data_IF_255872942496
#
_entry.id   IF_255872942496
#
_cell.length_a   1.000
_cell.length_b   1.000
_cell.length_c   1.000
_cell.angle_alpha   90.00
_cell.angle_beta   90.00
_cell.angle_gamma   90.00
#
_symmetry.space_group_name_H-M   'P 1'
#
loop_
_entity.id
_entity.type
_entity.pdbx_description
1 polymer ?
#
# COMPACT_ATOMS: atom_id res chain seq x y z
N UNK A 1 13.40 -19.03 -12.70
CA UNK A 1 12.28 -17.97 -12.84
C UNK A 1 11.89 -18.04 -11.21
N UNK A 2 11.98 -16.69 -10.35
CA UNK A 2 11.95 -17.11 -9.04
C UNK A 2 10.16 -17.13 -9.03
N UNK A 3 9.76 -18.20 -8.01
CA UNK A 3 8.03 -18.14 -7.76
C UNK A 3 7.67 -16.61 -7.56
N UNK A 4 6.51 -16.77 -8.00
CA UNK A 4 6.02 -15.09 -7.71
C UNK A 4 5.14 -14.73 -6.33
N UNK A 5 6.40 -14.84 -5.59
CA UNK A 5 5.94 -14.91 -4.05
C UNK A 5 5.38 -13.26 -4.37
N UNK A 6 4.16 -13.24 -3.08
CA UNK A 6 3.38 -11.81 -2.74
C UNK A 6 4.15 -11.51 -1.82
N UNK A 7 4.51 -9.82 -2.14
CA UNK A 7 5.21 -8.87 -1.26
C UNK A 7 4.92 -7.93 -0.68
N UNK A 8 4.54 -7.47 0.28
CA UNK A 8 4.20 -6.16 0.87
C UNK A 8 5.19 -5.44 1.50
N UNK A 9 5.16 -4.44 1.01
CA UNK A 9 5.92 -3.33 1.72
C UNK A 9 4.83 -2.30 2.31
N UNK A 10 5.20 -1.76 3.57
CA UNK A 10 4.35 -0.99 4.57
C UNK A 10 5.28 0.34 5.05
N UNK A 11 4.59 1.17 5.41
CA UNK A 11 5.48 2.18 5.97
C UNK A 11 4.46 3.26 6.66
N UNK A 12 4.49 4.57 7.18
CA UNK A 12 4.40 5.44 8.09
C UNK A 12 5.21 5.72 9.59
N UNK A 13 4.73 6.34 9.77
CA UNK A 13 5.39 6.64 11.69
C UNK A 13 3.75 6.42 12.67
N UNK A 14 2.76 6.07 12.26
CA UNK A 14 1.53 5.29 12.76
C UNK A 14 1.96 3.88 13.38
N UNK A 15 2.65 4.08 14.80
CA UNK A 15 2.69 2.57 15.19
C UNK A 15 1.34 1.54 15.34
N UNK A 16 -0.03 2.17 16.21
CA UNK A 16 -0.70 2.03 16.00
C UNK A 16 -1.63 1.23 14.73
N UNK A 17 -1.39 1.88 13.90
CA UNK A 17 -1.81 1.48 12.74
C UNK A 17 -0.84 0.43 12.00
N UNK A 18 0.73 0.31 12.13
CA UNK A 18 1.41 -0.78 11.91
C UNK A 18 0.86 -1.88 12.49
N UNK A 19 0.35 -2.15 13.38
CA UNK A 19 -0.02 -2.97 14.56
C UNK A 19 -1.71 -4.00 13.87
N UNK A 20 -2.25 -2.72 13.72
CA UNK A 20 -2.72 -3.41 13.12
C UNK A 20 -3.43 -3.76 11.93
N UNK A 21 -2.92 -2.90 10.89
CA UNK A 21 -2.59 -3.74 9.75
C UNK A 21 -1.75 -5.05 9.30
N UNK A 22 -0.99 -5.10 10.17
CA UNK A 22 0.01 -6.44 10.16
C UNK A 22 -1.37 -7.44 11.33
N UNK A 23 -1.44 -6.95 11.71
CA UNK A 23 -2.16 -8.12 12.48
C UNK A 23 -3.55 -8.78 11.69
N UNK A 24 -4.23 -8.12 11.10
CA UNK A 24 -5.14 -8.11 10.10
C UNK A 24 -5.21 -8.90 8.48
N UNK A 25 -3.56 -8.25 8.49
CA UNK A 25 -3.02 -8.66 7.38
C UNK A 25 -2.63 -10.34 7.59
N UNK A 26 -1.95 -10.73 8.78
CA UNK A 26 -1.83 -12.06 8.71
C UNK A 26 -2.93 -13.07 9.17
N UNK A 27 -3.87 -12.56 9.72
CA UNK A 27 -4.92 -12.87 9.73
C UNK A 27 -5.80 -13.55 8.39
N UNK A 28 -6.13 -12.74 7.83
CA UNK A 28 -6.58 -13.06 6.06
C UNK A 28 -5.78 -13.70 5.50
N UNK A 29 -4.25 -13.75 5.72
CA UNK A 29 -3.04 -14.66 4.85
C UNK A 29 -3.67 -16.23 5.46
N UNK A 30 -3.58 -16.09 6.55
CA UNK A 30 -3.99 -17.76 6.94
C UNK A 30 -5.19 -18.08 6.48
N UNK A 31 -6.05 -16.90 7.04
CA UNK A 31 -7.75 -17.56 6.21
C UNK A 31 -7.66 -18.03 5.03
N UNK A 32 -7.02 -17.40 3.96
CA UNK A 32 -6.81 -17.46 2.21
C UNK A 32 -5.89 -18.44 2.06
N UNK A 33 -5.18 -18.92 2.47
CA UNK A 33 -3.67 -19.72 2.61
C UNK A 33 -2.96 -18.87 1.56
N UNK A 34 -2.95 -17.82 2.07
CA UNK A 34 -1.86 -17.35 1.06
C UNK A 34 -0.63 -16.80 1.56
N UNK A 35 0.70 -16.87 1.27
CA UNK A 35 1.65 -16.71 1.91
C UNK A 35 2.42 -15.17 1.14
N UNK A 36 2.22 -14.34 2.29
CA UNK A 36 2.66 -12.99 1.84
C UNK A 36 4.34 -12.19 2.45
N UNK A 37 5.22 -12.08 2.05
CA UNK A 37 6.29 -11.64 2.65
C UNK A 37 6.21 -10.17 2.93
N UNK A 38 5.72 -9.59 4.52
CA UNK A 38 5.71 -8.32 5.19
C UNK A 38 6.59 -7.73 4.84
N UNK A 39 7.13 -6.31 4.89
CA UNK A 39 8.85 -5.64 4.91
C UNK A 39 8.45 -4.27 5.89
N UNK A 40 8.50 -3.28 6.68
CA UNK A 40 8.69 -2.58 7.33
C UNK A 40 9.65 -1.51 6.72
N UNK A 41 9.32 -0.62 6.03
CA UNK A 41 10.14 0.80 5.08
C UNK A 41 10.22 1.78 5.14
N UNK A 42 9.18 2.29 6.45
CA UNK A 42 9.20 3.25 6.82
C UNK A 42 8.88 4.40 5.81
N UNK A 43 9.29 5.83 5.63
CA UNK A 43 8.63 6.78 5.09
C UNK A 43 9.41 7.80 4.64
N UNK A 44 9.83 8.27 3.26
CA UNK A 44 10.52 8.87 2.39
C UNK A 44 11.25 9.60 3.09
N UNK A 45 10.83 10.64 4.12
CA UNK A 45 12.62 10.80 4.97
C UNK A 45 12.33 10.77 5.97
N UNK A 46 12.82 9.54 6.19
CA UNK A 46 12.90 8.37 8.05
C UNK A 46 13.96 9.56 9.14
N UNK A 47 13.32 9.91 9.87
CA UNK A 47 14.02 10.91 11.08
C UNK A 47 13.85 9.72 12.36
N UNK A 48 14.61 10.16 13.74
CA UNK A 48 14.54 9.35 14.82
C UNK A 48 12.87 8.53 15.05
N UNK A 49 11.91 8.73 15.18
CA UNK A 49 10.82 8.20 15.01
C UNK A 49 10.52 6.91 14.31
N UNK A 50 11.03 6.91 13.34
CA UNK A 50 11.28 5.47 12.39
C UNK A 50 12.51 4.91 12.97
N UNK A 51 13.39 5.14 13.66
CA UNK A 51 14.12 4.01 14.52
C UNK A 51 13.61 3.12 15.54
N UNK A 52 12.50 4.04 16.35
CA UNK A 52 12.18 3.28 17.52
C UNK A 52 10.96 2.33 16.55
N UNK A 53 10.47 2.36 15.76
CA UNK A 53 9.00 2.13 14.91
C UNK A 53 10.49 1.13 14.58
N UNK A 54 11.08 1.34 13.57
CA UNK A 54 12.07 -0.53 13.24
C UNK A 54 12.26 -1.33 14.41
N UNK A 55 12.61 -0.79 15.84
CA UNK A 55 12.82 -1.71 16.85
C UNK A 55 11.93 -2.31 17.42
N UNK A 56 10.78 -1.22 17.25
CA UNK A 56 9.17 -1.99 17.75
C UNK A 56 9.01 -3.58 16.67
N UNK A 57 9.15 -2.67 15.49
CA UNK A 57 8.81 -3.95 14.40
C UNK A 57 9.48 -5.43 14.63
N UNK A 58 10.75 -5.48 15.50
CA UNK A 58 11.95 -6.81 15.03
C UNK A 58 11.53 -7.24 16.50
N UNK A 59 11.56 -5.76 17.59
CA UNK A 59 11.41 -6.80 19.42
C UNK A 59 10.19 -7.24 18.71
N UNK A 60 8.94 -6.80 18.50
CA UNK A 60 7.30 -7.46 19.04
C UNK A 60 7.38 -8.51 17.41
N UNK A 61 8.22 -9.13 16.79
CA UNK A 61 8.28 -9.72 15.71
C UNK A 61 7.19 -9.36 14.85
N UNK A 62 6.90 -8.02 14.55
CA UNK A 62 5.26 -7.74 13.38
C UNK A 62 5.53 -8.08 12.13
N UNK A 63 6.84 -7.64 11.86
CA UNK A 63 7.59 -8.19 10.36
C UNK A 63 8.78 -8.45 10.15
N UNK A 64 9.32 -9.04 8.93
CA UNK A 64 10.53 -7.83 8.79
C UNK A 64 10.93 -6.50 8.52
N UNK A 65 12.00 -6.17 8.54
CA UNK A 65 11.80 -4.46 8.66
C UNK A 65 13.67 -4.33 7.92
N UNK A 66 13.27 -3.04 7.00
CA UNK A 66 14.52 -2.78 6.30
C UNK A 66 15.67 -1.95 7.55
N UNK A 67 16.94 -1.71 7.17
CA UNK A 67 17.44 -0.70 8.50
C UNK A 67 17.13 0.20 7.80
N UNK A 68 17.69 1.29 9.23
CA UNK A 68 16.90 2.53 9.15
C UNK A 68 17.81 3.22 7.78
N UNK A 69 19.04 2.84 7.56
CA UNK A 69 19.61 3.66 6.32
C UNK A 69 19.57 3.05 4.90
N UNK A 70 19.07 1.81 4.86
CA UNK A 70 18.53 1.31 3.27
C UNK A 70 17.02 1.68 3.49
N UNK A 71 16.38 2.06 4.23
CA UNK A 71 15.01 3.10 4.37
C UNK A 71 15.21 4.01 3.24
N UNK A 72 16.20 5.00 4.16
CA UNK A 72 17.07 6.33 3.79
C UNK A 72 16.88 5.97 2.03
N UNK A 73 17.82 5.29 1.72
CA UNK A 73 18.29 5.12 0.30
C UNK A 73 16.90 4.37 -0.78
N UNK A 74 16.44 3.92 -0.01
CA UNK A 74 15.35 3.45 -0.97
C UNK A 74 14.08 4.41 -1.51
N UNK A 75 14.01 5.71 -0.62
CA UNK A 75 13.26 7.00 -1.07
C UNK A 75 14.36 7.47 -2.04
N UNK A 76 15.36 8.08 -1.76
CA UNK A 76 16.34 8.35 -2.55
C UNK A 76 16.24 7.98 -3.77
N UNK A 77 16.76 6.82 -4.15
CA UNK A 77 16.96 6.33 -5.58
C UNK A 77 15.21 6.35 -5.82
N UNK A 78 14.11 5.78 -4.98
CA UNK A 78 12.87 6.18 -5.90
C UNK A 78 12.91 7.25 -6.52
N UNK A 79 12.83 8.62 -5.91
CA UNK A 79 12.82 9.20 -5.89
C UNK A 79 13.55 9.77 -7.26
N UNK A 80 14.95 9.43 -7.18
CA UNK A 80 15.65 9.85 -8.52
C UNK A 80 15.52 9.51 -9.61
N UNK A 81 15.04 7.81 -9.81
CA UNK A 81 14.64 7.07 -10.92
C UNK A 81 12.98 7.93 -11.56
N UNK A 82 12.13 8.28 -10.76
CA UNK A 82 10.89 8.98 -11.27
C UNK A 82 11.74 10.50 -11.98
N UNK A 83 12.74 11.07 -11.18
CA UNK A 83 12.90 12.13 -11.73
C UNK A 83 13.75 12.09 -13.24
N UNK A 84 14.61 11.22 -13.21
CA UNK A 84 15.14 10.51 -14.30
C UNK A 84 14.16 10.38 -15.39
N UNK A 85 13.21 9.32 -14.88
CA UNK A 85 12.32 9.20 -15.81
C UNK A 85 11.64 10.03 -16.51
N UNK A 86 10.89 11.43 -16.12
CA UNK A 86 9.84 12.53 -16.30
C UNK A 86 10.85 13.13 -17.27
N UNK A 87 12.01 13.23 -16.63
CA UNK A 87 13.12 14.16 -17.84
C UNK A 87 13.29 13.34 -19.27
N UNK A 88 13.92 12.10 -19.31
CA UNK A 88 13.40 11.74 -20.44
C UNK A 88 12.05 11.69 -21.03
N UNK A 89 10.87 11.53 -20.43
CA UNK A 89 9.91 11.38 -20.76
C UNK A 89 8.26 12.73 -21.21
N UNK A 90 9.68 13.68 -21.41
CA UNK A 90 9.25 14.87 -21.65
C UNK A 90 7.72 15.26 -22.46
N UNK A 91 6.87 15.26 -22.27
CA UNK A 91 5.55 15.48 -23.20
C UNK A 91 5.24 14.12 -23.57
N UNK A 92 4.98 12.70 -22.44
CA UNK A 92 4.19 11.85 -23.12
C UNK A 92 3.31 11.44 -21.61
N UNK A 93 2.45 10.95 -21.54
CA UNK A 93 1.82 10.89 -20.34
C UNK A 93 2.50 9.37 -19.36
N UNK A 94 2.12 9.86 -18.20
CA UNK A 94 3.03 9.35 -17.36
C UNK A 94 2.66 7.53 -17.19
N UNK A 95 3.31 6.53 -17.57
CA UNK A 95 2.81 4.74 -17.62
C UNK A 95 2.00 4.47 -16.27
N UNK A 96 1.72 3.56 -16.06
CA UNK A 96 1.11 2.89 -14.90
C UNK A 96 1.87 2.81 -14.02
N UNK A 97 2.88 2.69 -13.95
CA UNK A 97 3.95 2.09 -13.09
C UNK A 97 4.64 3.12 -12.81
N UNK A 98 4.50 4.49 -13.56
CA UNK A 98 5.11 6.00 -13.21
C UNK A 98 3.85 6.42 -11.98
N UNK A 99 2.99 6.37 -12.42
CA UNK A 99 1.54 6.86 -11.36
C UNK A 99 1.58 6.25 -10.31
N UNK A 100 2.12 4.47 -10.18
CA UNK A 100 2.03 4.02 -9.22
C UNK A 100 3.39 4.44 -8.08
N UNK A 101 4.38 4.76 -8.73
CA UNK A 101 5.37 5.03 -7.90
C UNK A 101 5.35 6.80 -7.77
N UNK A 102 4.62 7.45 -8.39
CA UNK A 102 4.17 8.96 -7.74
C UNK A 102 3.27 9.02 -6.60
N UNK A 103 2.26 7.93 -6.66
CA UNK A 103 1.49 7.52 -5.75
C UNK A 103 2.03 7.26 -4.28
N UNK A 104 3.10 6.22 -4.22
CA UNK A 104 3.75 5.98 -4.05
C UNK A 104 4.67 6.91 -2.56
N UNK A 105 5.29 7.67 -3.32
CA UNK A 105 6.23 9.27 -3.19
C UNK A 105 5.31 9.53 -2.00
N UNK A 106 3.77 10.01 -2.88
CA UNK A 106 3.00 11.00 -2.29
C UNK A 106 2.74 10.44 -0.59
N UNK A 107 2.20 9.16 -0.32
CA UNK A 107 1.82 8.50 0.84
C UNK A 107 3.23 8.24 1.69
N UNK A 108 4.28 8.28 1.13
CA UNK A 108 5.31 7.90 2.06
C UNK A 108 5.83 9.28 2.26
N UNK A 109 5.91 10.23 1.82
CA UNK A 109 6.06 11.84 2.55
C UNK A 109 4.97 12.10 3.59
N UNK A 110 3.77 11.28 4.13
CA UNK A 110 2.74 11.17 4.94
C UNK A 110 3.71 10.88 6.13
N UNK A 111 2.85 11.13 7.36
CA UNK A 111 3.45 10.36 8.76
C UNK A 111 2.00 8.80 8.26
N UNK A 112 0.96 8.94 8.13
CA UNK A 112 0.16 7.94 8.01
C UNK A 112 0.56 6.78 7.56
N UNK A 113 -0.03 5.46 7.82
CA UNK A 113 0.00 4.06 7.49
C UNK A 113 0.15 4.14 5.55
N UNK A 114 0.61 3.77 5.26
CA UNK A 114 0.46 2.99 3.90
C UNK A 114 0.87 2.25 3.60
N UNK A 115 0.45 1.07 2.03
CA UNK A 115 1.43 -0.18 1.59
C UNK A 115 1.18 -0.25 0.13
N UNK A 116 2.51 -1.17 -0.18
CA UNK A 116 2.34 -1.52 -1.60
C UNK A 116 2.12 -3.04 -1.56
N UNK A 117 1.38 -3.52 -1.93
CA UNK A 117 1.25 -5.09 -2.41
C UNK A 117 1.68 -5.17 -4.13
N UNK A 118 2.84 -5.97 -3.91
CA UNK A 118 3.67 -6.63 -4.84
C UNK A 118 3.27 -8.06 -5.78
N UNK A 119 3.37 -8.95 -6.91
CA UNK A 119 3.59 -9.72 -7.00
C UNK A 119 4.10 -9.83 -8.39
N UNK A 120 5.35 -10.27 -8.29
CA UNK A 120 6.11 -10.48 -10.08
C UNK A 120 6.43 -8.49 -10.52
N UNK A 121 6.41 -8.97 -11.59
CA UNK A 121 6.79 -7.52 -12.60
C UNK A 121 6.00 -6.88 -12.71
N UNK A 122 4.59 -7.06 -12.78
CA UNK A 122 3.26 -6.50 -13.08
C UNK A 122 2.24 -5.83 -12.40
N UNK A 123 1.89 -6.47 -11.14
CA UNK A 123 1.16 -6.58 -10.08
C UNK A 123 1.37 -5.91 -9.39
N UNK A 124 1.10 -4.36 -9.00
CA UNK A 124 1.14 -3.70 -7.89
C UNK A 124 -0.12 -3.11 -7.74
N UNK A 125 0.31 -2.58 -6.52
CA UNK A 125 -1.15 -1.72 -5.37
C UNK A 125 -0.71 -1.32 -4.86
N UNK A 126 -1.11 0.39 -4.56
CA UNK A 126 -0.41 1.53 -3.63
C UNK A 126 -1.90 1.77 -3.05
N UNK A 127 -1.75 1.94 -1.69
CA UNK A 127 -2.89 2.99 -1.38
C UNK A 127 -2.45 2.98 0.50
N UNK A 128 -3.32 4.27 0.71
CA UNK A 128 -3.24 4.99 2.35
C UNK A 128 -3.63 3.69 2.86
N UNK A 129 -3.66 3.96 4.27
CA UNK A 129 -3.36 3.22 5.51
C UNK A 129 -4.78 3.04 5.84
N UNK A 130 -5.98 3.82 6.10
CA UNK A 130 -6.83 4.08 5.67
C UNK A 130 -7.89 3.49 5.44
N UNK A 131 -7.81 3.70 4.06
CA UNK A 131 -8.17 3.01 2.92
C UNK A 131 -7.81 0.92 2.95
N UNK A 132 -6.72 0.86 3.38
CA UNK A 132 -6.63 -0.42 3.49
C UNK A 132 -7.00 -1.17 4.97
N UNK A 133 -6.86 -0.56 6.02
CA UNK A 133 -8.00 -1.38 7.08
C UNK A 133 -9.19 -1.30 6.75
N UNK A 134 -9.81 -0.40 5.85
CA UNK A 134 -11.50 -1.20 5.73
C UNK A 134 -11.36 -2.01 4.60
N UNK A 135 -10.41 -2.13 3.70
CA UNK A 135 -10.53 -3.68 3.03
C UNK A 135 -10.44 -4.48 3.88
N UNK A 136 -9.48 -4.59 5.08
CA UNK A 136 -9.28 -5.83 5.54
C UNK A 136 -10.62 -6.60 6.28
N UNK A 137 -10.91 -5.29 6.97
CA UNK A 137 -12.32 -5.12 7.85
C UNK A 137 -13.24 -5.92 6.99
N UNK A 138 -13.43 -5.71 5.71
CA UNK A 138 -14.32 -6.28 4.93
C UNK A 138 -14.14 -7.62 3.86
N UNK A 139 -13.00 -8.36 4.28
CA UNK A 139 -12.83 -9.34 3.81
C UNK A 139 -13.78 -10.06 3.16
N UNK A 140 -14.89 -10.56 4.02
CA UNK A 140 -15.72 -11.42 3.21
C UNK A 140 -16.45 -11.21 2.43
N UNK A 141 -16.80 -9.94 1.76
CA UNK A 141 -17.27 -9.40 0.78
C UNK A 141 -16.60 -9.55 -0.90
N UNK A 142 -15.32 -10.10 0.01
CA UNK A 142 -13.81 -10.27 -1.52
C UNK A 142 -13.47 -11.21 -1.78
N UNK A 143 -13.33 -11.99 -0.64
CA UNK A 143 -12.59 -13.38 -0.41
C UNK A 143 -12.95 -14.34 -1.64
N UNK A 144 -14.50 -14.56 -1.88
CA UNK A 144 -14.46 -15.34 -2.96
C UNK A 144 -14.34 -15.06 -4.51
N UNK A 145 -13.64 -13.68 -4.51
CA UNK A 145 -13.32 -13.76 -5.70
C UNK A 145 -11.28 -13.96 -5.58
N UNK A 146 -10.82 -14.12 -4.59
CA UNK A 146 -9.83 -15.09 -4.56
C UNK A 146 -9.28 -16.37 -5.92
N UNK A 147 -10.19 -16.99 -5.74
CA UNK A 147 -9.49 -18.02 -6.63
C UNK A 147 -9.65 -18.03 -8.01
N UNK A 148 -10.42 -16.91 -8.54
CA UNK A 148 -10.52 -16.12 -9.96
C UNK A 148 -9.27 -14.99 -10.41
N UNK A 149 -9.42 -14.23 -9.43
CA UNK A 149 -8.59 -12.86 -9.50
C UNK A 149 -7.55 -12.64 -8.90
N UNK A 150 -7.20 -13.76 -7.95
CA UNK A 150 -5.98 -14.02 -7.00
C UNK A 150 -5.94 -13.08 -6.26
N UNK A 151 -4.94 -12.86 -5.05
CA UNK A 151 -4.96 -12.64 -3.91
C UNK A 151 -5.36 -10.47 -3.85
N UNK A 152 -3.90 -10.25 -5.01
CA UNK A 152 -4.22 -8.64 -5.43
C UNK A 152 -5.23 -8.21 -6.25
N UNK A 153 -5.81 -8.93 -7.00
CA UNK A 153 -6.42 -8.53 -7.48
C UNK A 153 -8.01 -8.75 -6.58
N UNK A 154 -8.21 -9.82 -6.20
CA UNK A 154 -9.43 -9.67 -5.22
C UNK A 154 -9.39 -8.59 -4.37
N UNK A 155 -8.39 -8.39 -3.67
CA UNK A 155 -7.72 -6.92 -2.78
C UNK A 155 -8.46 -6.01 -3.24
N UNK A 156 -7.88 -5.55 -4.57
CA UNK A 156 -8.02 -4.72 -5.14
C UNK A 156 -9.65 -4.47 -5.74
N UNK A 157 -10.10 -5.14 -5.88
CA UNK A 157 -11.68 -5.44 -5.72
C UNK A 157 -12.36 -4.94 -4.82
N UNK A 158 -11.88 -5.40 -3.90
CA UNK A 158 -12.50 -5.03 -2.28
C UNK A 158 -12.55 -3.58 -2.31
N UNK A 159 -11.22 -3.25 -2.30
CA UNK A 159 -10.69 -1.60 -2.51
C UNK A 159 -11.74 -0.82 -3.47
N UNK A 160 -12.22 -1.30 -4.66
CA UNK A 160 -13.05 -0.11 -5.51
C UNK A 160 -14.21 -0.26 -5.58
N UNK A 161 -14.77 -1.38 -4.77
CA UNK A 161 -16.08 -1.41 -4.31
C UNK A 161 -16.51 0.02 -3.21
N UNK A 162 -15.39 -0.18 -2.09
CA UNK A 162 -15.51 0.82 -1.12
C UNK A 162 -15.48 2.18 -1.50
N UNK A 163 -14.60 2.57 -2.76
CA UNK A 163 -14.26 3.70 -3.43
C UNK A 163 -15.58 3.95 -4.03
N UNK A 164 -16.24 3.36 -4.43
CA UNK A 164 -17.49 3.47 -5.27
C UNK A 164 -18.51 3.85 -4.21
N UNK A 165 -18.55 3.58 -3.14
CA UNK A 165 -19.72 3.93 -2.25
C UNK A 165 -19.43 5.24 -1.53
N UNK A 166 -18.41 5.70 -1.08
CA UNK A 166 -17.24 6.59 -1.40
C UNK A 166 -17.77 8.02 -1.87
N UNK A 167 -18.00 7.83 -3.26
CA UNK A 167 -18.48 8.59 -4.92
C UNK A 167 -20.06 8.35 -4.90
N UNK A 168 -20.89 8.21 -4.33
CA UNK A 168 -22.22 8.18 -3.89
C UNK A 168 -22.80 9.37 -3.14
N UNK A 169 -22.04 10.48 -3.00
CA UNK A 169 -22.76 11.82 -2.84
C UNK A 169 -24.18 11.64 -3.90
N UNK A 170 -25.00 11.30 -3.69
CA UNK A 170 -26.03 12.01 -4.01
C UNK A 170 -26.59 13.40 -4.25
N UNK A 171 -25.98 13.99 -5.34
CA UNK A 171 -26.15 15.33 -5.89
C UNK A 171 -27.65 15.40 -5.40
N UNK A 172 -28.40 16.06 -4.54
CA UNK A 172 -29.67 16.47 -4.61
C UNK A 172 -29.75 18.04 -5.03
N UNK A 173 -30.22 18.47 -6.45
CA UNK A 173 -30.49 19.74 -6.89
C UNK A 173 -31.75 20.48 -6.20
N UNK A 174 -31.68 21.74 -5.83
CA UNK A 174 -32.85 22.01 -5.29
C UNK A 174 -33.58 22.54 -6.49
N UNK A 175 -34.89 22.00 -6.59
CA UNK A 175 -35.86 22.52 -7.39
C UNK A 175 -35.99 23.80 -7.58
N UNK A 176 -35.91 24.32 -8.59
CA UNK A 176 -36.36 25.63 -9.31
C UNK A 176 -38.03 25.63 -9.47
N UNK A 177 -38.42 25.73 -8.06
CA UNK A 177 -39.79 25.80 -8.49
C UNK A 177 -40.55 27.37 -9.46
N UNK A 178 -41.37 27.44 -9.98
CA UNK A 178 -41.46 28.18 -10.93
C UNK A 178 -42.20 29.28 -10.86
#
# INVERSE_FOLDING_TARGET
>A
ILEKRYICLYGGEDIDWIKSFTSKMKEIMKAAGVSIEMVYVGKAHPRAPTKKIIDTVLRERISASWPFESISFFWTRLDSMLHSRMQIQKGTEADRIQQEVITLLTYGNSARGWALLARGDLEMFVNEGRALIHVLDNYISWKDKIPEKGFNGAFQAGHDLHRTADHCVRLVLPSSSP
#
